data_IF_129434918900
#
_entry.id   IF_129434918900
#
_cell.length_a   1.000
_cell.length_b   1.000
_cell.length_c   1.000
_cell.angle_alpha   90.00
_cell.angle_beta   90.00
_cell.angle_gamma   90.00
#
_symmetry.space_group_name_H-M   'P 1'
#
loop_
_entity.id
_entity.type
_entity.pdbx_description
1 polymer ?
#
# COMPACT_ATOMS: atom_id res chain seq x y z
N UNK A 1 -41.93 14.49 5.14
CA UNK A 1 -41.49 13.28 5.49
C UNK A 1 -41.70 12.28 4.54
N UNK A 2 -40.49 11.63 3.88
CA UNK A 2 -40.43 11.17 3.68
C UNK A 2 -38.98 10.15 3.64
N UNK A 3 -38.87 8.72 4.08
CA UNK A 3 -38.67 8.32 4.59
C UNK A 3 -37.15 7.29 4.13
N UNK A 4 -35.98 7.57 4.14
CA UNK A 4 -34.80 6.56 3.65
C UNK A 4 -34.99 5.47 2.42
N UNK A 5 -33.44 5.64 2.35
CA UNK A 5 -32.77 3.94 2.17
C UNK A 5 -30.97 4.42 1.75
N UNK A 6 -30.67 4.36 2.60
CA UNK A 6 -29.17 4.08 2.83
C UNK A 6 -28.68 2.61 2.51
N UNK A 7 -28.31 2.10 1.15
CA UNK A 7 -27.74 0.91 1.35
C UNK A 7 -25.98 1.30 1.72
N UNK A 8 -26.53 -0.60 2.61
CA UNK A 8 -25.28 -0.60 3.64
C UNK A 8 -24.40 -1.69 2.57
N UNK A 9 -23.06 -1.56 2.09
CA UNK A 9 -22.29 -2.59 0.79
C UNK A 9 -21.67 -2.89 2.06
N UNK A 10 -21.99 -4.48 2.32
CA UNK A 10 -21.07 -5.50 3.34
C UNK A 10 -20.05 -5.84 3.28
N UNK A 11 -19.42 -5.95 4.04
CA UNK A 11 -17.96 -6.43 4.35
C UNK A 11 -18.43 -7.76 3.74
N UNK A 12 -17.54 -8.40 2.73
CA UNK A 12 -17.09 -9.68 2.11
C UNK A 12 -16.25 -10.51 2.68
N UNK A 13 -17.19 -11.10 3.79
CA UNK A 13 -15.61 -12.13 4.68
C UNK A 13 -15.21 -13.33 3.36
N UNK A 14 -14.47 -13.42 2.95
CA UNK A 14 -14.13 -14.48 2.14
C UNK A 14 -13.56 -16.01 3.27
N UNK A 15 -14.82 -16.07 3.29
CA UNK A 15 -14.57 -17.94 3.85
C UNK A 15 -13.73 -18.95 2.46
N UNK A 16 -12.62 -19.25 2.99
CA UNK A 16 -12.22 -20.92 2.51
C UNK A 16 -12.87 -21.44 2.33
N UNK A 17 -12.87 -22.30 0.66
CA UNK A 17 -13.81 -23.28 0.78
C UNK A 17 -13.19 -24.85 0.52
N UNK A 18 -13.63 -25.28 1.41
CA UNK A 18 -13.33 -27.09 1.78
C UNK A 18 -14.35 -27.79 0.79
N UNK A 19 -14.05 -28.61 0.12
CA UNK A 19 -15.31 -29.02 -1.06
C UNK A 19 -16.36 -30.13 -0.32
N UNK A 20 -17.36 -30.26 -0.56
CA UNK A 20 -18.08 -31.63 -0.75
C UNK A 20 -19.23 -31.00 -1.70
N UNK A 21 -19.15 -32.54 -2.79
CA UNK A 21 -19.96 -32.87 -3.57
C UNK A 21 -21.04 -33.68 -3.28
N UNK A 22 -22.19 -32.78 -3.47
CA UNK A 22 -22.89 -33.34 -3.53
C UNK A 22 -24.40 -33.25 -4.42
N UNK A 23 -24.69 -33.73 -5.86
CA UNK A 23 -25.76 -33.34 -6.89
C UNK A 23 -27.38 -33.80 -6.09
N UNK A 24 -28.36 -33.12 -5.89
CA UNK A 24 -29.24 -33.55 -5.92
C UNK A 24 -29.97 -32.52 -6.91
N UNK A 25 -31.15 -32.62 -7.69
CA UNK A 25 -32.03 -32.11 -8.69
C UNK A 25 -33.45 -32.17 -8.57
N UNK A 26 -33.74 -31.24 -8.60
CA UNK A 26 -35.44 -30.99 -8.22
C UNK A 26 -35.70 -29.53 -8.93
N UNK A 27 -36.06 -29.83 -10.69
CA UNK A 27 -36.76 -29.01 -11.27
C UNK A 27 -37.80 -27.52 -10.64
N UNK A 28 -37.25 -26.62 -10.30
CA UNK A 28 -38.43 -26.01 -10.11
C UNK A 28 -38.38 -23.89 -10.67
N UNK A 29 -38.64 -24.15 -12.11
CA UNK A 29 -39.36 -22.75 -13.02
C UNK A 29 -37.72 -21.63 -12.92
N UNK A 30 -37.05 -21.45 -14.10
CA UNK A 30 -36.76 -20.34 -13.98
C UNK A 30 -37.44 -19.54 -14.42
N UNK A 31 -36.95 -18.46 -13.09
CA UNK A 31 -37.03 -16.78 -13.46
C UNK A 31 -35.87 -16.49 -14.52
N UNK A 32 -36.17 -15.28 -15.42
CA UNK A 32 -34.72 -14.94 -16.30
C UNK A 32 -33.65 -14.67 -15.54
N UNK A 33 -32.81 -15.15 -16.41
CA UNK A 33 -31.55 -14.65 -15.26
C UNK A 33 -31.39 -13.35 -15.74
N UNK A 34 -30.83 -12.71 -14.51
CA UNK A 34 -30.32 -11.65 -14.98
C UNK A 34 -29.10 -11.44 -16.10
N UNK A 35 -28.77 -10.67 -16.98
CA UNK A 35 -28.02 -10.58 -18.23
C UNK A 35 -26.88 -10.43 -17.60
N UNK A 36 -26.52 -11.68 -17.50
CA UNK A 36 -24.37 -11.59 -17.55
C UNK A 36 -24.00 -10.41 -18.13
N UNK A 37 -23.68 -9.47 -17.00
CA UNK A 37 -23.42 -7.97 -17.81
C UNK A 37 -21.74 -8.61 -18.68
N UNK A 38 -21.78 -8.29 -19.55
CA UNK A 38 -20.41 -8.64 -20.47
C UNK A 38 -18.76 -8.66 -19.44
N UNK A 39 -18.03 -8.79 -19.27
CA UNK A 39 -16.95 -9.13 -18.54
C UNK A 39 -16.06 -7.40 -19.26
N UNK A 40 -16.00 -6.89 -18.36
CA UNK A 40 -14.93 -5.75 -18.21
C UNK A 40 -14.05 -6.13 -18.62
N UNK A 41 -13.24 -6.00 -19.45
CA UNK A 41 -12.08 -6.48 -20.24
C UNK A 41 -10.69 -5.77 -19.32
N UNK A 42 -10.55 -6.12 -18.46
CA UNK A 42 -9.67 -6.07 -17.29
C UNK A 42 -8.31 -5.00 -17.99
N UNK A 43 -8.10 -4.01 -18.30
CA UNK A 43 -7.31 -3.52 -18.83
C UNK A 43 -5.44 -3.94 -17.91
N UNK A 44 -5.06 -4.78 -18.02
CA UNK A 44 -4.13 -5.08 -17.86
C UNK A 44 -2.94 -4.38 -17.05
N UNK A 45 -2.80 -4.34 -15.83
CA UNK A 45 -2.47 -3.11 -15.02
C UNK A 45 -0.66 -3.40 -15.06
N UNK A 46 0.38 -2.73 -15.12
CA UNK A 46 2.17 -2.75 -15.62
C UNK A 46 2.34 -1.91 -14.59
N UNK A 47 3.81 -2.10 -14.21
CA UNK A 47 4.32 -1.97 -12.94
C UNK A 47 5.36 -0.67 -13.36
N UNK A 48 5.45 0.49 -13.36
CA UNK A 48 6.15 1.41 -13.90
C UNK A 48 7.24 2.13 -12.50
N UNK A 49 8.53 1.88 -12.76
CA UNK A 49 9.67 2.55 -11.84
C UNK A 49 9.37 3.99 -11.53
N UNK A 50 9.36 4.67 -10.55
CA UNK A 50 8.69 5.70 -9.89
C UNK A 50 10.17 6.23 -9.44
N UNK A 51 10.85 5.61 -8.48
CA UNK A 51 12.29 5.90 -8.13
C UNK A 51 12.89 5.04 -7.31
N UNK A 52 14.09 4.72 -7.52
CA UNK A 52 15.17 3.73 -6.64
C UNK A 52 15.46 4.83 -5.49
N UNK A 53 15.60 3.81 -4.60
CA UNK A 53 16.09 4.19 -3.01
C UNK A 53 17.81 3.91 -2.88
N UNK A 54 18.44 5.10 -2.96
CA UNK A 54 20.00 4.50 -2.98
C UNK A 54 19.95 4.31 -1.49
N UNK A 55 19.79 4.65 -0.61
CA UNK A 55 20.47 4.56 0.85
C UNK A 55 18.91 3.83 1.90
N UNK A 56 19.79 3.27 2.99
CA UNK A 56 18.55 3.02 3.63
C UNK A 56 18.18 3.73 4.73
N UNK A 57 18.68 5.23 4.85
CA UNK A 57 17.90 6.67 5.11
C UNK A 57 16.98 7.01 4.38
N UNK A 58 17.33 6.99 3.39
CA UNK A 58 16.52 7.37 2.07
C UNK A 58 15.11 6.25 2.26
N UNK A 59 15.42 5.24 2.11
CA UNK A 59 14.16 4.42 2.18
C UNK A 59 13.58 3.84 3.30
N UNK A 60 14.34 4.67 4.71
CA UNK A 60 13.54 5.11 6.20
C UNK A 60 12.72 6.49 5.93
N UNK A 61 13.31 7.45 5.29
CA UNK A 61 12.49 9.05 4.86
C UNK A 61 11.23 8.30 4.16
N UNK A 62 11.23 7.88 3.56
CA UNK A 62 10.77 7.33 1.93
C UNK A 62 9.11 7.25 2.58
N UNK A 63 9.28 5.75 3.47
CA UNK A 63 8.21 4.94 4.20
C UNK A 63 8.03 5.92 5.48
N UNK A 64 8.37 6.75 5.87
CA UNK A 64 7.38 7.88 7.32
C UNK A 64 7.35 8.77 6.65
N UNK A 65 7.25 8.97 5.49
CA UNK A 65 6.64 10.51 5.15
C UNK A 65 5.84 9.38 3.88
N UNK A 66 5.49 8.36 3.38
CA UNK A 66 4.27 7.69 2.68
C UNK A 66 3.72 7.49 4.05
N UNK A 67 3.82 6.89 5.27
CA UNK A 67 2.64 7.09 6.47
C UNK A 67 2.31 8.29 6.86
N UNK A 68 3.21 9.38 6.85
CA UNK A 68 2.61 10.74 7.40
C UNK A 68 1.58 11.43 6.16
N UNK A 69 2.08 11.29 5.08
CA UNK A 69 0.92 11.76 4.25
C UNK A 69 -0.61 10.87 4.15
N UNK A 70 -0.38 9.47 4.24
CA UNK A 70 -1.44 8.70 4.64
C UNK A 70 -2.25 9.17 5.35
N UNK A 71 -1.63 8.97 6.71
CA UNK A 71 -2.25 9.73 8.01
C UNK A 71 -2.67 10.93 8.13
N UNK A 72 -2.38 12.03 7.42
CA UNK A 72 -2.86 13.22 6.93
C UNK A 72 -4.23 13.17 6.35
N UNK A 73 -4.42 12.53 4.97
CA UNK A 73 -5.35 11.89 4.63
C UNK A 73 -6.14 11.06 5.34
N UNK A 74 -6.38 10.52 5.74
CA UNK A 74 -7.13 9.74 7.13
C UNK A 74 -8.22 11.21 8.02
N UNK A 75 -6.96 11.42 8.29
CA UNK A 75 -7.16 12.87 9.51
C UNK A 75 -8.10 13.78 8.65
N UNK A 76 -7.90 14.06 7.33
CA UNK A 76 -8.80 15.15 6.35
C UNK A 76 -10.44 14.67 5.98
N UNK A 77 -10.59 12.89 6.12
CA UNK A 77 -11.56 12.15 5.69
C UNK A 77 -12.44 12.00 7.27
N UNK A 78 -11.65 12.36 8.32
CA UNK A 78 -12.55 12.20 9.70
C UNK A 78 -12.59 13.64 9.99
N UNK A 79 -12.42 14.55 9.77
CA UNK A 79 -12.51 16.17 9.65
C UNK A 79 -13.31 16.04 9.11
N UNK A 80 -13.57 15.96 7.51
CA UNK A 80 -14.51 16.09 6.86
C UNK A 80 -15.92 15.37 7.04
N UNK A 81 -16.04 14.13 7.90
CA UNK A 81 -16.99 13.79 8.07
C UNK A 81 -17.54 13.79 9.40
N UNK A 82 -16.72 14.68 10.58
CA UNK A 82 -17.00 15.16 11.33
C UNK A 82 -17.94 16.82 11.04
N UNK A 83 -17.03 17.31 10.38
CA UNK A 83 -17.78 19.28 9.73
C UNK A 83 -19.42 18.50 8.90
N UNK A 84 -19.81 17.33 8.73
CA UNK A 84 -20.80 16.81 8.23
C UNK A 84 -22.02 16.47 8.51
N UNK A 85 -21.91 16.31 9.46
CA UNK A 85 -22.46 15.97 10.90
C UNK A 85 -22.83 16.82 12.11
N UNK A 86 -21.92 17.65 11.71
CA UNK A 86 -21.94 18.72 12.95
C UNK A 86 -23.36 19.67 12.58
N UNK A 87 -24.22 20.56 13.57
CA UNK A 87 -24.90 20.65 13.58
C UNK A 87 -24.72 22.33 14.53
N UNK A 88 -23.95 22.40 15.25
CA UNK A 88 -23.46 23.95 15.82
C UNK A 88 -23.15 24.36 14.77
N UNK A 89 -23.30 26.12 14.06
CA UNK A 89 -22.38 26.61 13.10
C UNK A 89 -21.37 26.98 13.50
N UNK A 90 -20.79 27.24 14.98
CA UNK A 90 -19.36 27.60 15.05
C UNK A 90 -18.51 26.56 14.99
N UNK A 91 -18.82 25.46 16.01
CA UNK A 91 -18.18 24.17 15.58
C UNK A 91 -17.62 23.71 14.30
N UNK A 92 -19.27 23.97 13.20
CA UNK A 92 -19.03 23.12 11.90
C UNK A 92 -18.24 24.50 11.31
N UNK A 93 -17.85 25.98 11.28
CA UNK A 93 -16.71 26.60 11.18
C UNK A 93 -15.68 26.36 11.35
N UNK A 94 -15.05 25.62 13.09
CA UNK A 94 -14.16 25.98 13.03
C UNK A 94 -13.29 23.97 12.43
N UNK A 95 -14.37 23.09 12.41
CA UNK A 95 -13.85 22.11 11.64
C UNK A 95 -13.38 22.17 10.19
N UNK A 96 -14.40 23.29 9.49
CA UNK A 96 -13.83 23.56 8.06
C UNK A 96 -12.83 23.97 7.90
N UNK A 97 -12.33 25.11 9.08
CA UNK A 97 -11.44 25.78 9.17
C UNK A 97 -9.78 24.48 8.84
N UNK A 98 -10.12 23.63 10.06
CA UNK A 98 -9.30 22.55 10.19
C UNK A 98 -9.11 21.74 9.13
N UNK A 99 -9.84 21.43 8.78
CA UNK A 99 -9.92 20.44 7.32
C UNK A 99 -9.29 21.06 6.42
N UNK A 100 -9.86 22.43 6.38
CA UNK A 100 -8.86 23.32 4.62
C UNK A 100 -7.46 23.87 5.08
N UNK A 101 -7.18 23.83 6.27
CA UNK A 101 -5.83 23.88 6.78
C UNK A 101 -5.02 22.56 6.59
N UNK A 102 -5.53 21.62 6.57
CA UNK A 102 -4.71 20.17 6.63
C UNK A 102 -4.69 19.97 4.82
N UNK A 103 -5.82 20.29 4.37
CA UNK A 103 -5.60 19.78 2.67
C UNK A 103 -4.34 20.95 2.39
N UNK A 104 -4.29 22.16 2.70
CA UNK A 104 -3.19 22.73 2.04
C UNK A 104 -1.69 22.16 2.50
N UNK A 105 -1.50 21.46 3.84
CA UNK A 105 -0.87 20.76 3.81
C UNK A 105 -0.44 19.62 3.42
N UNK A 106 -1.36 18.83 3.11
CA UNK A 106 -1.54 17.40 2.29
C UNK A 106 -0.59 17.68 0.71
N UNK A 107 -1.77 18.50 0.07
CA UNK A 107 -1.12 19.00 -1.10
C UNK A 107 0.48 19.70 -1.06
N UNK A 108 0.46 20.34 -0.29
CA UNK A 108 1.88 20.71 -0.13
C UNK A 108 3.38 19.28 -0.20
N UNK A 109 2.91 18.89 1.09
CA UNK A 109 3.57 17.18 1.39
C UNK A 109 3.62 16.40 0.20
N UNK A 110 2.43 16.23 -0.50
CA UNK A 110 2.48 15.66 -1.89
C UNK A 110 3.01 16.06 -2.99
N UNK A 111 3.00 17.29 -3.25
CA UNK A 111 3.99 17.97 -4.12
C UNK A 111 5.49 17.44 -3.86
N UNK A 112 6.09 17.36 -2.36
CA UNK A 112 7.41 17.10 -2.11
C UNK A 112 7.72 16.14 -2.40
N UNK A 113 6.51 15.30 -2.27
CA UNK A 113 6.82 13.68 -2.20
C UNK A 113 7.44 13.18 -3.87
N UNK A 114 6.15 13.94 -4.66
CA UNK A 114 5.80 14.10 -6.19
C UNK A 114 6.99 14.13 -7.16
N UNK A 115 7.86 15.30 -6.27
CA UNK A 115 9.56 15.93 -6.59
C UNK A 115 10.51 15.04 -6.15
N UNK A 116 10.56 14.28 -4.75
CA UNK A 116 11.43 13.73 -4.59
C UNK A 116 11.47 12.38 -4.93
N UNK A 117 10.40 11.87 -5.13
CA UNK A 117 10.00 10.21 -5.35
C UNK A 117 9.41 9.49 -6.55
N UNK A 118 8.51 10.25 -6.92
CA UNK A 118 7.57 10.19 -7.93
C UNK A 118 6.39 9.68 -7.28
N UNK A 119 6.29 9.84 -6.03
CA UNK A 119 5.13 9.78 -5.15
C UNK A 119 3.67 10.09 -5.59
N UNK A 120 2.29 9.81 -5.51
CA UNK A 120 1.60 10.62 -5.22
C UNK A 120 0.55 9.74 -4.44
N UNK A 121 -0.56 10.12 -3.52
CA UNK A 121 -1.93 9.67 -3.39
C UNK A 121 -2.87 9.13 -3.61
N UNK A 122 -2.61 9.74 -5.67
CA UNK A 122 -3.80 9.22 -5.92
C UNK A 122 -3.40 8.02 -6.68
N UNK A 123 -2.38 7.16 -6.68
CA UNK A 123 -1.81 5.91 -7.39
C UNK A 123 -1.04 5.49 -5.87
N UNK A 124 -1.16 3.77 -6.65
CA UNK A 124 -1.28 2.88 -5.99
C UNK A 124 0.34 1.95 -6.32
N UNK A 125 0.98 2.14 -4.97
CA UNK A 125 2.30 1.87 -5.65
C UNK A 125 2.51 0.74 -4.43
N UNK A 126 3.90 -0.07 -5.06
CA UNK A 126 4.85 -1.58 -5.05
C UNK A 126 5.87 -1.25 -4.33
N UNK A 127 6.43 -1.88 -3.03
CA UNK A 127 7.93 -1.51 -3.06
C UNK A 127 8.76 -3.00 -3.17
N UNK A 128 9.93 -2.59 -4.22
CA UNK A 128 10.64 -3.74 -4.47
C UNK A 128 11.89 -3.66 -3.72
N UNK A 129 12.19 -4.97 -3.22
CA UNK A 129 13.58 -5.22 -2.49
C UNK A 129 14.81 -5.05 -3.44
N UNK A 130 15.63 -3.63 -3.65
CA UNK A 130 16.69 -4.35 -4.54
C UNK A 130 18.17 -5.32 -4.03
N UNK A 131 18.54 -4.66 -2.90
CA UNK A 131 18.94 -4.71 -2.09
C UNK A 131 18.94 -4.90 -0.43
N UNK A 132 18.96 -6.15 -0.19
CA UNK A 132 19.15 -6.24 1.75
C UNK A 132 20.15 -6.91 2.32
N UNK A 133 20.88 -5.88 3.55
CA UNK A 133 22.11 -5.90 4.70
C UNK A 133 21.80 -6.70 5.62
N UNK A 134 21.67 -8.27 5.72
CA UNK A 134 21.97 -9.12 6.92
C UNK A 134 22.83 -8.96 7.80
N UNK A 135 23.25 -8.74 8.86
CA UNK A 135 24.03 -8.11 9.77
C UNK A 135 23.92 -9.48 11.14
N UNK A 136 25.03 -9.96 11.88
CA UNK A 136 25.16 -10.81 12.55
C UNK A 136 26.47 -9.61 13.31
N UNK A 137 25.96 -10.19 15.08
CA UNK A 137 26.37 -9.49 15.96
C UNK A 137 27.28 -10.72 16.82
N UNK A 138 29.17 -9.92 16.38
CA UNK A 138 30.22 -11.25 16.30
C UNK A 138 31.33 -10.34 17.24
N UNK A 139 32.13 -11.15 18.13
CA UNK A 139 33.64 -10.62 18.28
C UNK A 139 34.35 -9.78 17.26
N UNK A 140 35.39 -9.07 17.47
CA UNK A 140 36.32 -8.77 16.37
C UNK A 140 37.17 -9.80 15.96
N UNK A 141 37.41 -10.72 16.75
CA UNK A 141 38.49 -11.79 16.83
C UNK A 141 37.78 -12.89 15.84
N UNK A 142 36.24 -12.56 15.92
CA UNK A 142 35.62 -13.46 15.10
C UNK A 142 34.90 -12.87 13.24
N UNK A 143 34.93 -11.46 14.15
CA UNK A 143 34.80 -10.56 12.32
C UNK A 143 36.17 -11.16 11.76
N UNK A 144 36.99 -10.82 12.50
CA UNK A 144 38.40 -10.90 11.61
C UNK A 144 38.62 -12.59 10.78
N UNK A 145 37.92 -13.70 11.36
CA UNK A 145 37.99 -14.75 11.27
C UNK A 145 36.92 -15.05 10.08
N UNK A 146 35.82 -14.64 9.93
CA UNK A 146 34.61 -14.30 9.04
C UNK A 146 35.29 -13.39 7.82
N UNK A 147 35.88 -12.37 7.92
CA UNK A 147 36.22 -11.60 6.95
C UNK A 147 37.26 -12.40 6.15
N UNK A 148 38.41 -12.98 6.73
CA UNK A 148 39.43 -14.16 6.00
C UNK A 148 39.03 -14.94 5.67
N UNK A 149 37.59 -15.59 5.81
CA UNK A 149 37.23 -17.32 5.19
C UNK A 149 36.52 -16.46 4.14
N UNK A 150 35.52 -15.44 4.11
CA UNK A 150 34.95 -14.56 3.28
C UNK A 150 35.73 -14.00 1.87
N UNK A 151 36.87 -13.36 2.04
CA UNK A 151 38.08 -13.00 1.14
C UNK A 151 38.63 -14.52 0.70
N UNK A 152 39.19 -15.17 1.23
CA UNK A 152 39.29 -16.58 0.82
C UNK A 152 38.45 -17.09 0.05
N UNK A 153 36.99 -17.39 0.03
CA UNK A 153 35.82 -18.13 -0.83
C UNK A 153 36.02 -16.87 -2.39
N UNK A 154 35.53 -15.64 -2.03
CA UNK A 154 35.71 -14.78 -3.18
C UNK A 154 37.20 -15.09 -3.98
N UNK A 155 37.71 -15.27 -3.53
CA UNK A 155 39.63 -15.69 -4.32
C UNK A 155 39.10 -16.62 -5.10
N UNK A 156 38.63 -17.65 -4.40
CA UNK A 156 38.53 -19.37 -5.22
C UNK A 156 37.61 -19.47 -6.27
N UNK A 157 36.71 -18.11 -6.02
CA UNK A 157 35.55 -17.73 -7.33
C UNK A 157 35.89 -17.37 -8.27
N UNK A 158 36.83 -16.21 -8.51
CA UNK A 158 37.32 -15.27 -9.26
C UNK A 158 38.22 -16.70 -9.94
N UNK A 159 38.85 -17.07 -9.41
CA UNK A 159 40.08 -18.09 -10.32
C UNK A 159 39.29 -19.19 -11.12
N UNK A 160 38.56 -20.07 -10.23
CA UNK A 160 37.42 -20.57 -10.86
C UNK A 160 36.46 -20.13 -12.15
N UNK A 161 36.57 -18.48 -12.12
CA UNK A 161 35.60 -17.83 -13.22
C UNK A 161 36.45 -17.88 -14.35
N UNK A 162 37.80 -17.61 -14.17
CA UNK A 162 39.06 -17.66 -14.98
C UNK A 162 39.30 -18.29 -16.08
N UNK A 163 38.83 -19.65 -15.31
CA UNK A 163 39.24 -20.80 -16.27
C UNK A 163 38.09 -21.41 -16.75
N UNK A 164 36.81 -20.63 -16.96
CA UNK A 164 36.13 -21.19 -17.64
C UNK A 164 35.80 -20.00 -19.13
#
# INVERSE_FOLDING_TARGET
MKKSTLGIIGLSASLLSAGVLFAESAAKKAAPAPAAAAPIAEKQQKLVLASTLKSIEANREFQANVQFVQTQRQQAVDLNAAHDKETNATKKKELKTKLDALMVQLNENNQKMAKAYGFSLDRTYTLVVETAHVYMFVSDEEAAKIEKEQAAAAAKEQAAAKKK
#
